data_IF_064705589915
#
_entry.id   IF_064705589915
#
_cell.length_a   1.000
_cell.length_b   1.000
_cell.length_c   1.000
_cell.angle_alpha   90.00
_cell.angle_beta   90.00
_cell.angle_gamma   90.00
#
_symmetry.space_group_name_H-M   'P 1'
#
loop_
_entity.id
_entity.type
_entity.pdbx_description
1 polymer ?
#
# COMPACT_ATOMS: atom_id res chain seq x y z
N UNK A 1 27.74 -11.53 -20.28
CA UNK A 1 26.65 -12.84 -20.11
C UNK A 1 26.25 -12.38 -18.90
N UNK A 2 25.15 -12.21 -18.83
CA UNK A 2 24.10 -12.10 -17.54
C UNK A 2 24.02 -13.09 -16.80
N UNK A 3 24.05 -13.24 -15.78
CA UNK A 3 23.35 -14.40 -14.93
C UNK A 3 22.18 -14.31 -14.61
N UNK A 4 21.78 -15.48 -15.37
CA UNK A 4 19.93 -15.58 -15.02
C UNK A 4 19.72 -16.66 -13.70
N UNK A 5 18.92 -15.57 -12.68
CA UNK A 5 18.66 -16.52 -11.32
C UNK A 5 17.07 -16.97 -12.15
N UNK A 6 17.22 -18.00 -12.44
CA UNK A 6 15.82 -19.10 -12.51
C UNK A 6 15.22 -18.99 -11.81
N UNK A 7 13.90 -19.54 -11.22
CA UNK A 7 12.84 -19.88 -10.04
C UNK A 7 13.27 -19.28 -8.69
N UNK A 8 13.25 -17.92 -8.53
CA UNK A 8 13.65 -17.37 -7.81
C UNK A 8 11.94 -17.36 -6.76
N UNK A 9 12.06 -17.86 -5.48
CA UNK A 9 10.80 -17.56 -4.72
C UNK A 9 11.27 -16.31 -4.15
N UNK A 10 9.66 -15.47 -4.34
CA UNK A 10 9.87 -13.65 -3.15
C UNK A 10 8.43 -14.40 -2.43
N UNK A 11 9.03 -13.59 -1.49
CA UNK A 11 7.64 -13.70 -0.83
C UNK A 11 6.74 -11.73 -0.58
N UNK A 12 7.35 -10.64 -1.23
CA UNK A 12 6.82 -9.78 -1.47
C UNK A 12 6.13 -9.44 -2.82
N UNK A 13 4.84 -9.01 -2.75
CA UNK A 13 3.89 -9.30 -4.07
C UNK A 13 4.11 -7.74 -4.84
N UNK A 14 3.93 -7.56 -5.93
CA UNK A 14 4.07 -6.46 -6.60
C UNK A 14 5.21 -6.57 -7.60
N UNK A 15 5.19 -5.63 -8.36
CA UNK A 15 6.13 -5.30 -9.46
C UNK A 15 7.22 -4.37 -9.22
N UNK A 16 6.72 -3.57 -8.33
CA UNK A 16 8.29 -3.01 -7.99
C UNK A 16 9.00 -3.73 -6.58
N UNK A 17 8.59 -4.51 -6.10
CA UNK A 17 9.17 -5.38 -5.23
C UNK A 17 10.14 -6.17 -6.42
N UNK A 18 9.70 -6.61 -7.19
CA UNK A 18 10.41 -7.46 -7.92
C UNK A 18 11.28 -6.98 -8.84
N UNK A 19 11.82 -5.32 -9.16
CA UNK A 19 12.59 -4.25 -9.37
C UNK A 19 13.44 -3.87 -8.55
N UNK A 20 12.89 -3.60 -7.13
CA UNK A 20 13.51 -3.76 -5.98
C UNK A 20 14.91 -4.93 -5.84
N UNK A 21 14.31 -5.93 -5.74
CA UNK A 21 14.69 -7.46 -5.66
C UNK A 21 15.91 -7.74 -6.96
N UNK A 22 15.67 -7.40 -7.78
CA UNK A 22 16.39 -7.37 -9.51
C UNK A 22 17.78 -6.29 -8.82
N UNK A 23 17.16 -5.47 -8.60
CA UNK A 23 18.55 -4.31 -8.23
C UNK A 23 19.86 -4.93 -7.26
N UNK A 24 19.07 -5.49 -5.93
CA UNK A 24 19.79 -6.07 -5.29
C UNK A 24 20.35 -7.29 -5.51
N UNK A 25 20.06 -8.36 -6.59
CA UNK A 25 20.55 -9.10 -7.07
C UNK A 25 21.79 -8.44 -7.96
N UNK A 26 21.58 -7.94 -8.32
CA UNK A 26 22.41 -7.30 -8.85
C UNK A 26 23.72 -6.58 -8.21
N UNK A 27 23.12 -6.39 -7.30
CA UNK A 27 24.32 -5.92 -6.09
C UNK A 27 25.37 -6.92 -5.68
N UNK A 28 24.46 -7.46 -5.06
CA UNK A 28 24.72 -8.98 -4.41
C UNK A 28 25.69 -9.75 -5.74
N UNK A 29 25.47 -9.72 -6.80
CA UNK A 29 26.58 -10.13 -8.19
C UNK A 29 27.81 -9.27 -8.08
N UNK A 30 27.47 -8.28 -7.94
CA UNK A 30 28.56 -7.00 -8.13
C UNK A 30 29.81 -7.27 -7.06
N UNK A 31 29.22 -7.92 -5.77
CA UNK A 31 30.13 -7.54 -4.50
C UNK A 31 30.46 -8.88 -4.36
N UNK A 32 30.19 -10.15 -5.58
CA UNK A 32 30.58 -11.73 -5.41
C UNK A 32 30.04 -12.47 -4.65
N UNK A 33 28.80 -11.93 -3.85
CA UNK A 33 28.34 -13.10 -3.73
C UNK A 33 27.38 -14.12 -3.97
N UNK A 34 27.74 -15.47 -3.47
CA UNK A 34 27.23 -16.40 -3.90
C UNK A 34 25.89 -16.65 -4.64
N UNK A 35 25.62 -17.31 -5.75
CA UNK A 35 24.10 -17.49 -5.90
C UNK A 35 23.35 -17.96 -4.87
N UNK A 36 23.85 -19.35 -3.85
CA UNK A 36 23.45 -19.76 -3.14
C UNK A 36 23.11 -19.39 -1.85
N UNK A 37 23.69 -17.99 -1.50
CA UNK A 37 23.70 -16.92 -0.55
C UNK A 37 22.50 -16.22 -0.65
N UNK A 38 22.28 -16.06 -2.48
CA UNK A 38 21.38 -14.51 -2.74
C UNK A 38 19.69 -15.45 -2.37
N UNK A 39 19.75 -16.60 -2.82
CA UNK A 39 18.78 -17.04 -2.92
C UNK A 39 17.95 -17.71 -1.51
N UNK A 40 19.02 -18.15 -0.75
CA UNK A 40 19.18 -17.97 0.51
C UNK A 40 18.34 -16.96 1.70
N UNK A 41 19.06 -15.93 1.06
CA UNK A 41 18.98 -14.44 1.57
C UNK A 41 17.19 -13.94 1.19
N UNK A 42 17.18 -14.05 -0.04
CA UNK A 42 15.36 -13.98 -0.46
C UNK A 42 14.85 -14.77 0.12
N UNK A 43 14.70 -16.10 0.07
CA UNK A 43 13.79 -16.70 0.99
C UNK A 43 13.39 -16.43 2.12
N UNK A 44 14.28 -16.22 3.04
CA UNK A 44 14.35 -16.19 4.36
C UNK A 44 14.08 -14.24 4.92
N UNK A 45 13.78 -13.64 3.99
CA UNK A 45 13.40 -12.64 3.90
C UNK A 45 11.82 -12.05 4.68
N UNK A 46 11.65 -11.21 5.28
CA UNK A 46 10.06 -11.61 5.95
C UNK A 46 9.57 -10.40 5.74
N UNK A 47 10.35 -9.52 4.42
CA UNK A 47 9.63 -7.97 3.85
C UNK A 47 10.22 -7.18 5.08
N UNK A 48 9.60 -5.54 4.74
CA UNK A 48 9.85 -4.61 5.55
C UNK A 48 8.30 -4.52 6.14
N UNK A 49 9.05 -4.07 7.49
CA UNK A 49 7.51 -3.00 8.45
C UNK A 49 6.71 -2.23 8.05
N UNK A 50 5.59 -1.81 7.42
CA UNK A 50 4.86 -1.11 7.11
C UNK A 50 4.86 -0.90 5.73
N UNK A 51 5.43 -2.19 4.55
CA UNK A 51 5.65 -2.30 3.50
C UNK A 51 4.87 -3.45 2.67
N UNK A 52 3.87 -3.76 2.29
CA UNK A 52 2.67 -4.62 2.00
C UNK A 52 2.97 -5.76 2.74
N UNK A 53 2.94 -5.33 4.66
CA UNK A 53 3.05 -5.96 5.46
C UNK A 53 1.78 -7.09 5.60
N UNK A 54 1.72 -8.20 5.62
CA UNK A 54 1.00 -8.76 6.49
C UNK A 54 0.62 -9.14 8.50
N UNK A 55 -0.36 -8.08 8.23
CA UNK A 55 -0.51 -8.08 9.83
C UNK A 55 -1.25 -9.48 10.12
N UNK A 56 -2.05 -9.78 9.54
CA UNK A 56 -3.30 -10.86 9.45
C UNK A 56 -3.58 -11.30 8.74
N UNK A 57 -3.63 -12.55 8.45
CA UNK A 57 -3.95 -13.76 7.25
C UNK A 57 -4.88 -15.02 7.93
N UNK A 58 -6.38 -14.65 7.73
CA UNK A 58 -7.18 -15.31 8.04
C UNK A 58 -8.23 -15.96 6.95
N UNK A 59 -9.02 -16.68 7.57
CA UNK A 59 -9.62 -17.57 6.25
C UNK A 59 -10.49 -16.54 5.11
N UNK A 60 -10.84 -15.75 6.08
CA UNK A 60 -12.22 -14.79 5.37
C UNK A 60 -11.66 -13.31 5.12
N UNK A 61 -10.46 -13.40 6.28
CA UNK A 61 -10.48 -11.43 6.03
C UNK A 61 -8.51 -11.59 6.37
N UNK A 62 -8.14 -10.51 5.78
CA UNK A 62 -6.90 -10.48 5.20
C UNK A 62 -6.45 -8.80 6.05
N UNK A 63 -5.51 -8.37 6.51
CA UNK A 63 -5.12 -7.14 7.26
C UNK A 63 -3.19 -7.11 6.71
N UNK A 64 -3.72 -5.94 5.50
CA UNK A 64 -2.05 -5.50 5.20
C UNK A 64 -2.14 -4.19 5.71
N UNK A 65 -1.13 -4.01 6.27
CA UNK A 65 -0.48 -2.29 6.38
C UNK A 65 0.30 -1.79 5.51
N UNK A 66 0.83 -0.58 5.17
CA UNK A 66 1.43 -0.40 3.99
C UNK A 66 2.08 1.09 3.92
N UNK A 67 2.67 1.86 4.07
CA UNK A 67 3.05 2.88 4.36
C UNK A 67 2.92 4.02 2.90
N UNK A 68 2.56 3.32 2.15
CA UNK A 68 2.04 3.80 0.79
C UNK A 68 1.42 5.24 0.77
N UNK A 69 2.29 6.24 0.63
CA UNK A 69 1.75 8.01 0.81
C UNK A 69 2.01 8.92 -0.03
N UNK A 70 2.68 8.43 -1.35
CA UNK A 70 2.00 8.92 -2.62
C UNK A 70 1.39 7.97 -3.63
N UNK A 71 0.91 8.90 -4.70
CA UNK A 71 -0.29 8.18 -5.74
C UNK A 71 -0.05 7.12 -6.23
N UNK A 72 1.21 6.87 -6.51
CA UNK A 72 1.87 6.03 -7.25
C UNK A 72 2.27 4.65 -6.39
N UNK A 73 2.78 4.71 -5.22
CA UNK A 73 2.89 3.57 -4.22
C UNK A 73 1.10 2.86 -3.60
N UNK A 74 0.34 4.07 -3.52
CA UNK A 74 -1.13 3.33 -3.33
C UNK A 74 -1.61 3.04 -4.34
N UNK A 75 -1.46 3.43 -5.75
CA UNK A 75 -1.28 2.46 -7.00
C UNK A 75 -1.20 1.51 -6.60
N UNK A 76 0.11 0.75 -6.62
CA UNK A 76 1.13 -0.28 -6.63
C UNK A 76 0.92 -1.11 -5.55
N UNK A 77 0.71 -0.85 -4.02
CA UNK A 77 0.33 -1.28 -3.18
C UNK A 77 -1.28 -1.99 -3.67
N UNK A 78 -2.50 -1.34 -3.84
CA UNK A 78 -3.81 -1.97 -4.61
C UNK A 78 -3.38 -2.68 -5.53
N UNK A 79 -3.23 -2.61 -6.36
CA UNK A 79 -2.82 -3.43 -7.34
C UNK A 79 -2.01 -4.93 -6.90
N UNK A 80 -1.30 -4.44 -6.26
CA UNK A 80 -0.64 -5.55 -5.40
C UNK A 80 -1.49 -6.69 -4.92
N UNK A 81 -2.10 -5.57 -3.87
CA UNK A 81 -3.78 -6.96 -2.81
C UNK A 81 -4.22 -6.92 -3.75
N UNK A 82 -4.80 -6.34 -5.15
CA UNK A 82 -5.95 -7.25 -6.23
C UNK A 82 -5.34 -8.33 -6.83
N UNK A 83 -3.97 -8.58 -7.20
CA UNK A 83 -3.25 -9.34 -7.99
C UNK A 83 -2.77 -10.36 -6.57
N UNK A 84 -2.65 -10.53 -5.10
CA UNK A 84 -2.92 -11.55 -4.52
C UNK A 84 -3.97 -11.97 -3.93
N UNK A 85 -5.05 -11.17 -4.00
CA UNK A 85 -6.94 -11.49 -3.31
C UNK A 85 -7.61 -11.23 -4.67
N UNK A 86 -7.60 -11.76 -6.03
CA UNK A 86 -8.08 -11.32 -7.05
C UNK A 86 -9.70 -11.07 -6.94
N UNK A 87 -10.44 -11.83 -6.29
CA UNK A 87 -12.26 -12.66 -5.91
C UNK A 87 -12.53 -12.04 -4.50
N UNK A 88 -11.51 -11.30 -4.00
CA UNK A 88 -11.85 -10.26 -2.79
C UNK A 88 -12.24 -8.80 -2.54
N UNK A 89 -13.35 -8.32 -1.76
CA UNK A 89 -13.55 -6.95 -1.62
C UNK A 89 -12.23 -6.18 -1.00
N UNK A 90 -11.47 -5.20 -1.88
CA UNK A 90 -10.73 -4.61 -0.91
C UNK A 90 -11.21 -2.97 -0.50
N UNK A 91 -10.97 -3.16 1.08
CA UNK A 91 -11.60 -1.71 1.98
C UNK A 91 -9.80 -0.94 2.35
N UNK A 92 -9.84 0.01 1.41
CA UNK A 92 -9.11 0.89 2.51
C UNK A 92 -9.03 1.74 3.08
N UNK A 93 -8.18 1.89 4.02
CA UNK A 93 -8.20 2.92 5.09
C UNK A 93 -6.50 4.23 5.01
N UNK A 94 -7.00 5.19 4.54
CA UNK A 94 -5.98 6.11 4.29
C UNK A 94 -5.97 7.29 5.11
N UNK A 95 -4.93 7.33 5.65
CA UNK A 95 -4.84 8.95 6.10
C UNK A 95 -3.83 9.44 5.28
N UNK A 96 -4.47 11.06 4.45
CA UNK A 96 -3.46 11.70 3.67
C UNK A 96 -2.48 12.09 4.50
N UNK A 97 -1.19 12.58 4.12
CA UNK A 97 -0.56 12.90 5.13
C UNK A 97 0.66 14.45 4.18
N UNK A 98 0.57 15.63 4.80
CA UNK A 98 1.08 16.95 4.24
C UNK A 98 -0.26 17.54 3.66
N UNK A 99 -0.24 18.56 3.78
CA UNK A 99 -1.30 19.76 3.10
C UNK A 99 -0.94 20.02 2.03
N UNK A 100 0.80 20.48 1.83
CA UNK A 100 1.25 20.55 0.13
C UNK A 100 1.15 19.58 -0.64
N UNK A 101 1.28 18.00 -0.43
CA UNK A 101 1.58 16.88 -1.21
C UNK A 101 -0.88 16.66 -1.21
N UNK A 102 -1.16 16.77 -0.09
CA UNK A 102 -2.88 16.57 -0.42
C UNK A 102 -3.52 17.68 -1.53
N UNK A 103 -2.89 18.87 -1.58
CA UNK A 103 -3.28 19.78 -2.58
C UNK A 103 -2.64 19.61 -4.02
N UNK A 104 -1.30 18.87 -4.15
CA UNK A 104 -0.86 19.24 -4.73
C UNK A 104 -1.29 18.05 -6.19
N UNK A 105 -1.55 16.80 -5.36
CA UNK A 105 -1.60 15.44 -5.65
C UNK A 105 -3.28 14.86 -5.56
N UNK A 106 -4.26 15.76 -4.96
CA UNK A 106 -5.91 15.31 -4.43
C UNK A 106 -6.05 14.58 -5.71
N UNK A 107 -6.10 14.95 -7.42
CA UNK A 107 -6.61 14.05 -8.34
C UNK A 107 -6.28 12.55 -8.11
N UNK A 108 -4.58 12.46 -8.27
CA UNK A 108 -4.08 11.20 -8.87
C UNK A 108 -4.49 10.54 -7.43
N UNK A 109 -4.12 10.92 -6.01
CA UNK A 109 -5.12 10.60 -4.86
C UNK A 109 -6.07 9.83 -5.44
N UNK A 110 -6.58 10.46 -5.61
CA UNK A 110 -8.51 10.19 -6.02
C UNK A 110 -7.90 9.06 -6.73
N UNK A 111 -7.81 9.38 -8.54
CA UNK A 111 -7.71 8.21 -9.24
C UNK A 111 -7.24 7.14 -8.64
N UNK A 112 -6.15 7.06 -7.54
CA UNK A 112 -5.81 5.91 -7.03
C UNK A 112 -6.13 4.87 -6.04
N UNK A 113 -7.01 5.69 -5.60
CA UNK A 113 -8.13 5.03 -4.34
C UNK A 113 -8.97 4.50 -5.32
N UNK A 114 -9.82 5.18 -6.17
CA UNK A 114 -10.86 4.78 -7.25
C UNK A 114 -10.40 3.20 -8.03
N UNK A 115 -9.61 2.80 -7.18
CA UNK A 115 -9.31 1.18 -7.87
C UNK A 115 -9.92 0.20 -6.59
N UNK A 116 -9.90 0.48 -5.54
CA UNK A 116 -10.28 0.10 -4.56
C UNK A 116 -12.03 -0.27 -4.76
N UNK A 117 -12.39 -1.04 -3.87
CA UNK A 117 -13.87 -1.49 -4.02
C UNK A 117 -14.71 -0.77 -2.66
N UNK A 118 -13.84 0.19 -1.33
CA UNK A 118 -14.35 0.92 -0.47
C UNK A 118 -13.22 1.73 -0.35
N UNK A 119 -13.20 2.86 0.34
CA UNK A 119 -12.46 4.02 1.25
C UNK A 119 -12.91 4.54 1.98
N UNK A 120 -12.20 4.30 3.20
CA UNK A 120 -12.20 5.19 4.24
C UNK A 120 -11.14 6.41 4.51
N UNK A 121 -11.63 7.55 4.16
CA UNK A 121 -10.51 8.74 4.24
C UNK A 121 -10.66 9.30 6.08
N UNK A 122 -9.61 9.38 6.40
CA UNK A 122 -9.44 9.79 8.13
C UNK A 122 -8.87 11.34 7.63
N UNK A 123 -8.79 11.52 9.14
CA UNK A 123 -8.10 13.20 8.88
C UNK A 123 -6.61 13.04 8.47
N UNK A 124 -6.49 14.29 7.86
CA UNK A 124 -4.90 14.39 7.18
C UNK A 124 -4.22 14.77 8.22
N UNK A 125 -2.80 13.85 8.22
CA UNK A 125 -1.54 14.27 8.97
C UNK A 125 -0.78 15.17 8.86
N UNK A 126 -0.75 16.16 9.60
CA UNK A 126 -0.06 17.50 9.04
C UNK A 126 1.19 17.67 8.81
N UNK A 127 1.99 16.60 10.10
CA UNK A 127 3.10 16.29 10.45
C UNK A 127 3.90 17.50 10.69
N UNK A 128 4.91 18.35 9.93
CA UNK A 128 5.42 19.89 10.59
C UNK A 128 4.81 20.55 9.46
N UNK A 129 3.81 20.78 8.82
CA UNK A 129 3.50 21.35 7.92
C UNK A 129 2.36 22.66 8.93
N UNK A 130 2.31 24.05 8.55
CA UNK A 130 0.71 24.68 9.42
C UNK A 130 -0.08 23.93 8.04
N UNK A 131 -1.50 24.36 8.36
CA UNK A 131 -2.49 24.05 8.16
C UNK A 131 -2.59 25.45 6.73
N UNK A 132 -2.88 24.35 5.86
CA UNK A 132 -3.64 25.06 4.08
C UNK A 132 -4.98 25.56 4.39
N UNK A 133 -5.26 26.87 4.27
CA UNK A 133 -7.07 26.78 4.66
C UNK A 133 -7.87 26.11 2.86
N UNK A 134 -8.67 25.30 3.40
CA UNK A 134 -9.35 24.97 2.09
C UNK A 134 -8.92 23.48 1.84
N UNK A 135 -7.55 22.93 2.61
CA UNK A 135 -6.99 21.91 2.35
C UNK A 135 -7.20 20.86 3.12
N UNK A 136 -7.81 19.66 3.23
CA UNK A 136 -8.23 18.47 3.81
C UNK A 136 -8.77 17.16 3.14
N UNK A 137 -8.49 16.20 4.00
CA UNK A 137 -8.92 14.93 3.39
C UNK A 137 -10.53 14.76 2.54
N UNK A 138 -11.10 15.60 2.48
CA UNK A 138 -11.81 16.49 1.81
C UNK A 138 -11.59 16.69 0.18
N UNK A 139 -10.59 16.90 0.39
CA UNK A 139 -9.31 17.97 -0.92
C UNK A 139 -9.84 16.00 -2.10
N UNK A 140 -9.92 15.37 -1.32
CA UNK A 140 -9.54 13.79 -2.15
C UNK A 140 -10.33 13.40 -2.11
N UNK A 141 -11.82 13.30 -1.42
CA UNK A 141 -12.79 12.41 -1.32
C UNK A 141 -13.81 13.22 -2.72
N UNK A 142 -14.03 13.99 -2.10
CA UNK A 142 -15.24 14.83 -3.30
C UNK A 142 -14.13 14.68 -5.00
N UNK A 143 -13.03 14.27 -4.86
CA UNK A 143 -12.33 14.08 -6.84
C UNK A 143 -12.60 12.90 -6.78
N UNK A 144 -13.45 11.67 -5.82
CA UNK A 144 -13.08 10.32 -6.06
C UNK A 144 -14.30 10.19 -6.71
N UNK A 145 -14.32 8.93 -7.85
CA UNK A 145 -15.65 8.35 -8.17
C UNK A 145 -16.40 7.28 -7.77
N UNK A 146 -15.63 6.73 -6.65
CA UNK A 146 -15.90 5.47 -5.70
C UNK A 146 -17.14 5.88 -5.20
N UNK A 147 -17.67 5.22 -5.15
CA UNK A 147 -19.32 5.43 -4.49
C UNK A 147 -19.05 5.25 -3.25
N UNK A 148 -18.72 4.03 -3.14
CA UNK A 148 -18.07 3.65 -1.62
C UNK A 148 -17.43 4.34 -1.03
N UNK A 149 -17.13 5.57 -0.48
CA UNK A 149 -15.98 6.08 -0.01
C UNK A 149 -16.81 6.92 1.43
N UNK A 150 -15.96 7.28 2.47
CA UNK A 150 -16.79 7.85 3.60
C UNK A 150 -15.30 8.74 4.35
N UNK A 151 -15.56 9.59 4.98
CA UNK A 151 -14.84 10.24 5.78
C UNK A 151 -14.92 10.10 7.42
N UNK A 152 -14.05 9.67 8.01
CA UNK A 152 -14.59 8.79 9.61
C UNK A 152 -13.27 9.63 10.31
N UNK A 153 -13.45 9.98 11.54
CA UNK A 153 -12.68 10.92 12.39
C UNK A 153 -11.84 9.61 12.75
N UNK A 154 -10.55 9.42 13.48
CA UNK A 154 -9.33 8.47 13.60
C UNK A 154 -10.35 7.98 14.99
N UNK A 155 -10.39 8.67 15.92
CA UNK A 155 -11.41 8.46 17.14
C UNK A 155 -12.37 7.68 16.72
N UNK A 156 -13.41 7.10 15.58
CA UNK A 156 -14.52 6.79 15.34
C UNK A 156 -14.06 5.44 14.62
N UNK A 157 -12.84 5.23 14.22
CA UNK A 157 -12.41 4.80 12.99
C UNK A 157 -13.01 2.76 13.40
N UNK A 158 -12.51 2.71 14.68
CA UNK A 158 -13.02 1.18 14.76
C UNK A 158 -14.28 1.04 15.33
N UNK A 159 -14.94 2.08 15.82
CA UNK A 159 -16.40 1.58 15.71
C UNK A 159 -17.27 1.72 14.09
N UNK A 160 -16.82 2.28 13.54
CA UNK A 160 -17.41 2.36 12.25
C UNK A 160 -16.45 0.98 11.69
N UNK A 161 -15.40 0.64 11.69
CA UNK A 161 -15.28 -0.80 11.24
C UNK A 161 -16.09 -2.46 11.72
N UNK A 162 -15.88 -2.07 13.17
CA UNK A 162 -16.97 -2.82 13.93
C UNK A 162 -18.57 -3.40 13.24
N UNK A 163 -19.22 -2.19 12.69
CA UNK A 163 -20.43 -1.85 12.32
C UNK A 163 -20.43 -2.26 10.83
N UNK A 164 -19.29 -2.02 9.97
CA UNK A 164 -19.02 -3.08 8.46
C UNK A 164 -19.57 -4.58 8.92
N UNK A 165 -20.26 -5.40 8.20
CA UNK A 165 -20.07 -6.81 8.14
C UNK A 165 -18.46 -6.63 6.70
N UNK A 166 -18.07 -6.65 7.56
CA UNK A 166 -16.65 -7.46 6.93
C UNK A 166 -16.97 -8.69 6.79
N UNK A 167 -17.24 -9.32 5.91
CA UNK A 167 -17.39 -10.65 5.50
C UNK A 167 -16.21 -11.33 6.16
N UNK A 168 -16.95 -11.76 7.61
CA UNK A 168 -15.78 -12.55 8.69
C UNK A 168 -16.36 -14.44 8.06
#
# INVERSE_FOLDING_TARGET
>A
KGNLFNELKLRLPGRHNLQNVTAAIRIGVELGITEFDIRKALESFQGIVRRFEWIFEGKNQVYIDDYAHHPEELKAAIEAARSCYPDRRILGIFQPHLYTRTRDFAQDFAKALDLLDEVILVELYPAREEAIPGISSHTILDLMDLKQKAYVLKKDLIEQLKLKKLDI
#
